data_IF_127592316864
#
_entry.id   IF_127592316864
#
_cell.length_a   1.000
_cell.length_b   1.000
_cell.length_c   1.000
_cell.angle_alpha   90.00
_cell.angle_beta   90.00
_cell.angle_gamma   90.00
#
_symmetry.space_group_name_H-M   'P 1'
#
loop_
_entity.id
_entity.type
_entity.pdbx_description
1 polymer ?
#
# COMPACT_ATOMS: atom_id res chain seq x y z
N UNK A 1 -29.42 12.50 15.13
CA UNK A 1 -29.48 10.90 14.77
C UNK A 1 -27.70 10.42 14.66
N UNK A 2 -27.62 10.09 15.25
CA UNK A 2 -26.29 9.19 15.29
C UNK A 2 -26.72 8.13 14.62
N UNK A 3 -25.26 8.36 13.59
CA UNK A 3 -26.03 7.05 12.33
C UNK A 3 -25.55 5.56 12.63
N UNK A 4 -26.32 4.73 12.70
CA UNK A 4 -26.18 3.40 13.18
C UNK A 4 -24.71 2.69 12.17
N UNK A 5 -24.00 1.83 12.88
CA UNK A 5 -23.00 1.26 12.13
C UNK A 5 -23.56 0.02 12.08
N UNK A 6 -23.24 -0.64 10.83
CA UNK A 6 -23.75 -2.63 10.61
C UNK A 6 -22.12 -3.49 10.63
N UNK A 7 -22.60 -4.71 11.61
CA UNK A 7 -22.16 -5.77 11.42
C UNK A 7 -22.28 -6.64 10.08
N UNK A 8 -21.19 -6.94 9.43
CA UNK A 8 -20.99 -7.63 8.59
C UNK A 8 -20.61 -9.18 8.18
N UNK A 9 -19.85 -9.02 9.25
CA UNK A 9 -19.11 -10.52 9.48
C UNK A 9 -19.58 -11.22 11.05
N UNK A 10 -19.73 -12.23 11.78
CA UNK A 10 -20.29 -12.54 12.36
C UNK A 10 -19.42 -14.53 12.98
N UNK A 11 -18.58 -15.17 12.37
CA UNK A 11 -17.78 -16.31 12.44
C UNK A 11 -16.76 -16.04 13.55
N UNK A 12 -16.59 -16.89 14.08
CA UNK A 12 -15.42 -16.55 15.55
C UNK A 12 -14.29 -16.83 15.09
N UNK A 13 -13.58 -15.87 13.98
CA UNK A 13 -12.31 -16.25 13.18
C UNK A 13 -12.18 -14.19 12.61
N UNK A 14 -10.99 -13.70 12.89
CA UNK A 14 -10.76 -12.69 12.21
C UNK A 14 -10.76 -12.36 10.98
N UNK A 15 -11.49 -11.26 10.30
CA UNK A 15 -11.42 -10.99 9.27
C UNK A 15 -10.90 -9.30 8.93
N UNK A 16 -10.23 -9.56 8.04
CA UNK A 16 -8.64 -8.29 7.57
C UNK A 16 -8.90 -7.76 6.73
N UNK A 17 -9.32 -6.37 6.85
CA UNK A 17 -9.60 -5.31 5.34
C UNK A 17 -7.93 -5.09 5.38
N UNK A 18 -7.59 -4.73 3.85
CA UNK A 18 -6.34 -3.86 3.52
C UNK A 18 -6.86 -2.38 3.79
N UNK A 19 -5.86 -1.83 3.78
CA UNK A 19 -5.98 -0.31 4.17
C UNK A 19 -6.42 0.53 2.75
N UNK A 20 -6.94 0.09 1.71
CA UNK A 20 -7.24 0.62 0.57
C UNK A 20 -8.00 -0.77 -0.80
N UNK A 21 -8.48 0.06 -1.62
CA UNK A 21 -9.23 -0.93 -2.45
C UNK A 21 -10.14 -2.42 -2.21
N UNK A 22 -10.44 -2.51 -0.82
CA UNK A 22 -11.44 -3.63 -0.42
C UNK A 22 -12.96 -3.60 -1.16
N UNK A 23 -13.20 -2.59 -1.75
CA UNK A 23 -14.63 -2.88 -2.32
C UNK A 23 -14.54 -2.91 -3.32
N UNK A 24 -15.03 -3.83 -4.35
CA UNK A 24 -15.93 -4.01 -5.57
C UNK A 24 -16.14 -2.75 -6.35
N UNK A 25 -16.16 -2.42 -7.65
CA UNK A 25 -15.89 -1.34 -8.41
C UNK A 25 -18.03 -1.11 -8.28
N UNK A 26 -18.67 -1.86 -8.07
CA UNK A 26 -19.98 -1.81 -8.02
C UNK A 26 -20.57 -1.46 -6.50
N UNK A 27 -19.57 -1.06 -5.35
CA UNK A 27 -19.43 -1.14 -4.34
C UNK A 27 -20.50 -1.74 -3.03
N UNK A 28 -20.85 -3.22 -3.75
CA UNK A 28 -21.52 -3.86 -3.21
C UNK A 28 -21.11 -4.91 -2.69
N UNK A 29 -19.39 -5.27 -3.08
CA UNK A 29 -18.77 -6.62 -2.21
C UNK A 29 -17.81 -6.05 -1.44
N UNK A 30 -17.41 -6.64 0.28
CA UNK A 30 -15.95 -5.89 0.74
C UNK A 30 -15.41 -6.93 0.48
N UNK A 31 -14.25 -7.62 0.66
CA UNK A 31 -13.35 -8.05 0.16
C UNK A 31 -11.97 -8.20 1.37
N UNK A 32 -11.83 -9.58 1.65
CA UNK A 32 -11.17 -9.76 2.59
C UNK A 32 -10.41 -10.84 3.23
N UNK A 33 -9.02 -10.76 3.60
CA UNK A 33 -8.62 -12.00 4.27
C UNK A 33 -8.69 -12.66 5.74
N UNK A 34 -8.68 -14.05 6.23
CA UNK A 34 -9.33 -14.50 6.91
C UNK A 34 -7.97 -14.71 8.13
N UNK A 35 -7.50 -14.54 9.08
CA UNK A 35 -6.31 -14.53 10.23
C UNK A 35 -6.70 -14.11 11.48
N UNK A 36 -6.09 -14.98 12.78
CA UNK A 36 -6.58 -14.70 13.92
C UNK A 36 -6.27 -13.21 14.44
N UNK A 37 -5.06 -12.52 14.05
CA UNK A 37 -4.68 -11.27 14.25
C UNK A 37 -3.99 -10.73 13.36
N UNK A 38 -3.84 -9.12 12.85
CA UNK A 38 -3.56 -8.17 11.55
C UNK A 38 -2.02 -8.86 11.51
N UNK A 39 -1.66 -8.84 12.56
CA UNK A 39 -0.28 -8.76 12.54
C UNK A 39 0.64 -10.10 11.83
N UNK A 40 -0.22 -11.29 11.71
CA UNK A 40 0.32 -13.02 11.39
C UNK A 40 -0.46 -12.89 10.06
N UNK A 41 -0.03 -13.97 9.67
CA UNK A 41 0.00 -14.67 8.27
C UNK A 41 0.23 -15.74 7.84
N UNK A 42 -1.16 -15.84 8.20
CA UNK A 42 -1.30 -17.15 8.43
C UNK A 42 -2.97 -17.78 7.65
N UNK A 43 -3.78 -16.79 7.18
CA UNK A 43 -4.64 -16.83 6.05
C UNK A 43 -4.93 -18.28 4.79
N UNK A 44 -5.62 -18.48 5.18
CA UNK A 44 -5.61 -19.69 3.73
C UNK A 44 -6.68 -19.42 3.34
N UNK A 45 -8.00 -18.37 2.87
CA UNK A 45 -8.59 -17.96 2.29
C UNK A 45 -9.13 -16.50 1.95
N UNK A 46 -9.02 -16.26 0.41
CA UNK A 46 -9.40 -14.62 0.02
C UNK A 46 -11.00 -14.57 -0.16
N UNK A 47 -12.18 -14.21 0.75
CA UNK A 47 -13.46 -13.77 0.76
C UNK A 47 -13.75 -12.66 0.44
N UNK A 48 -14.79 -12.61 0.38
CA UNK A 48 -15.85 -11.38 0.17
C UNK A 48 -16.85 -11.31 1.08
N UNK A 49 -17.50 -10.63 1.18
CA UNK A 49 -19.38 -10.35 1.82
C UNK A 49 -19.71 -9.37 1.33
N UNK A 50 -20.95 -9.19 0.62
CA UNK A 50 -22.13 -8.41 0.52
C UNK A 50 -22.62 -7.58 1.02
N UNK A 51 -22.78 -6.44 0.96
CA UNK A 51 -22.99 -5.32 2.14
C UNK A 51 -24.70 -5.20 2.01
N UNK A 52 -25.42 -5.33 1.52
CA UNK A 52 -26.84 -5.61 1.35
C UNK A 52 -26.94 -7.19 1.59
N UNK A 53 -27.33 -8.18 1.74
CA UNK A 53 -27.64 -9.69 1.87
C UNK A 53 -26.71 -9.95 3.17
N UNK A 54 -25.58 -9.95 3.36
CA UNK A 54 -24.79 -10.62 4.17
C UNK A 54 -24.18 -12.10 3.47
N UNK A 55 -24.38 -12.21 2.33
CA UNK A 55 -23.98 -13.33 1.56
C UNK A 55 -22.33 -13.24 1.57
N UNK A 56 -21.59 -14.01 1.87
CA UNK A 56 -20.50 -14.69 1.89
C UNK A 56 -19.90 -15.32 0.16
N UNK A 57 -18.70 -15.43 -0.25
CA UNK A 57 -18.13 -16.01 -1.11
C UNK A 57 -16.64 -16.18 -1.22
N UNK A 58 -16.27 -17.60 -1.10
CA UNK A 58 -14.60 -17.98 -1.42
C UNK A 58 -14.26 -17.51 -2.28
N UNK A 59 -13.26 -16.71 -2.41
CA UNK A 59 -12.72 -16.12 -3.95
C UNK A 59 -11.18 -17.31 -4.11
N UNK A 60 -10.64 -17.49 -3.44
CA UNK A 60 -9.15 -18.35 -3.66
C UNK A 60 -9.40 -19.34 -2.03
N UNK A 61 -8.99 -20.16 -2.12
CA UNK A 61 -8.31 -21.13 -0.77
C UNK A 61 -6.42 -21.19 -1.40
N UNK A 62 -5.90 -21.02 -0.32
CA UNK A 62 -4.23 -21.19 -0.41
C UNK A 62 -4.49 -23.16 -0.57
N UNK A 63 -2.96 -23.91 -1.15
CA UNK A 63 -3.13 -25.09 -1.34
C UNK A 63 -1.96 -25.43 -0.75
N UNK A 64 -1.20 -26.36 -0.62
CA UNK A 64 0.02 -26.84 -0.57
C UNK A 64 1.16 -26.06 0.74
N UNK A 65 0.17 -25.88 1.56
CA UNK A 65 0.85 -25.27 2.70
C UNK A 65 0.69 -23.90 2.40
N UNK A 66 0.40 -23.12 1.85
CA UNK A 66 0.47 -21.76 1.11
C UNK A 66 0.10 -21.22 2.46
N UNK A 67 -0.24 -19.84 2.46
CA UNK A 67 -0.76 -19.04 3.36
C UNK A 67 -1.14 -17.66 2.22
N UNK A 68 -2.11 -16.44 2.54
CA UNK A 68 -3.11 -15.84 1.36
C UNK A 68 -3.11 -15.07 2.67
N UNK A 69 -3.38 -13.57 1.96
CA UNK A 69 -3.83 -12.13 2.84
C UNK A 69 -3.52 -11.05 1.89
N UNK A 70 -4.15 -9.89 2.49
CA UNK A 70 -3.52 -8.65 2.01
C UNK A 70 -4.24 -8.50 0.95
N UNK A 71 -5.70 -8.67 0.15
CA UNK A 71 -6.18 -8.41 -0.73
C UNK A 71 -6.29 -7.12 -1.11
N UNK A 72 -6.07 -6.62 -1.94
CA UNK A 72 -7.25 -5.03 -2.80
C UNK A 72 -7.86 -5.55 -4.12
N UNK A 73 -8.81 -4.79 -4.61
CA UNK A 73 -9.69 -5.15 -5.73
C UNK A 73 -9.79 -4.07 -6.77
N UNK A 74 -9.48 -4.06 -8.06
CA UNK A 74 -9.50 -3.54 -9.03
C UNK A 74 -10.05 -2.33 -9.25
N UNK A 75 -10.38 -1.11 -9.61
CA UNK A 75 -11.47 -0.30 -9.73
C UNK A 75 -12.59 -0.33 -11.34
N UNK A 76 -12.31 -1.29 -11.91
CA UNK A 76 -12.70 -1.62 -13.08
C UNK A 76 -13.49 -2.85 -12.91
N UNK A 77 -14.80 -2.97 -13.78
CA UNK A 77 -15.25 -4.19 -14.05
C UNK A 77 -15.05 -5.06 -15.07
N UNK A 78 -14.89 -6.22 -15.06
CA UNK A 78 -15.32 -7.27 -14.05
C UNK A 78 -13.85 -7.73 -13.33
N UNK A 79 -14.54 -7.49 -11.74
CA UNK A 79 -13.44 -7.15 -10.70
C UNK A 79 -12.02 -8.31 -10.66
N UNK A 80 -11.26 -7.70 -10.72
CA UNK A 80 -9.59 -8.16 -10.58
C UNK A 80 -9.27 -8.20 -8.48
N UNK A 81 -8.87 -9.07 -8.14
CA UNK A 81 -8.30 -9.29 -7.31
C UNK A 81 -7.31 -9.66 -7.39
N UNK A 82 -6.05 -8.69 -6.31
CA UNK A 82 -4.46 -8.70 -6.27
C UNK A 82 -4.50 -9.24 -4.52
N UNK A 83 -3.84 -10.35 -4.53
CA UNK A 83 -3.05 -10.66 -3.15
C UNK A 83 -1.89 -11.11 -3.00
N UNK A 84 -1.20 -11.30 -1.88
CA UNK A 84 -0.25 -11.38 -1.39
C UNK A 84 0.17 -12.85 -1.42
N UNK A 85 0.52 -13.83 -1.94
CA UNK A 85 0.57 -15.55 -1.61
C UNK A 85 1.96 -15.43 -0.77
N UNK A 86 1.99 -16.44 0.19
CA UNK A 86 3.42 -17.13 0.20
C UNK A 86 3.85 -18.17 -0.61
N UNK A 87 4.77 -18.87 -0.15
CA UNK A 87 5.30 -20.03 -1.02
C UNK A 87 4.53 -20.76 -0.73
N UNK A 88 4.51 -21.60 -1.56
CA UNK A 88 4.12 -23.25 -1.81
C UNK A 88 4.92 -23.88 -1.62
N UNK A 89 4.78 -25.36 -0.24
CA UNK A 89 5.33 -26.36 0.00
C UNK A 89 6.33 -25.81 0.67
N UNK A 90 5.99 -25.20 1.57
CA UNK A 90 7.13 -24.44 2.45
C UNK A 90 8.25 -25.61 3.07
N UNK A 91 9.50 -25.53 3.58
CA UNK A 91 10.15 -26.20 3.61
C UNK A 91 11.39 -25.60 4.90
N UNK A 92 12.24 -25.84 5.44
CA UNK A 92 13.41 -25.61 6.75
C UNK A 92 13.76 -24.62 5.62
N UNK A 93 14.24 -24.14 4.86
CA UNK A 93 14.93 -23.44 4.14
C UNK A 93 14.00 -22.46 3.53
N UNK A 94 13.10 -22.39 2.61
CA UNK A 94 11.97 -21.62 2.09
C UNK A 94 10.63 -21.68 3.04
N UNK A 95 10.37 -20.73 3.85
CA UNK A 95 8.76 -20.51 4.57
C UNK A 95 8.78 -19.03 4.33
N UNK A 96 7.41 -19.00 4.67
CA UNK A 96 7.23 -17.45 4.24
C UNK A 96 8.05 -16.53 5.38
N UNK A 97 8.64 -15.50 4.51
CA UNK A 97 9.31 -13.90 5.10
C UNK A 97 8.90 -13.08 3.95
N UNK A 98 9.43 -11.89 4.34
CA UNK A 98 8.95 -10.61 3.93
C UNK A 98 9.67 -11.30 2.74
N UNK A 99 10.79 -11.80 1.97
CA UNK A 99 11.43 -12.05 0.76
C UNK A 99 11.07 -13.00 0.09
N UNK A 100 9.60 -13.97 0.40
CA UNK A 100 9.57 -14.87 0.21
C UNK A 100 7.83 -15.07 -0.04
N UNK A 101 7.66 -14.04 -0.92
CA UNK A 101 5.85 -13.31 -1.52
C UNK A 101 6.14 -13.30 -2.60
N UNK A 102 4.71 -13.70 -3.29
CA UNK A 102 4.48 -13.21 -4.27
C UNK A 102 2.97 -12.41 -4.64
N UNK A 103 3.23 -11.46 -5.45
CA UNK A 103 1.11 -11.18 -6.14
C UNK A 103 0.93 -11.99 -6.70
N UNK A 104 -0.30 -12.45 -6.82
CA UNK A 104 -1.46 -13.45 -7.20
C UNK A 104 -2.48 -12.34 -7.50
N UNK A 105 -2.88 -12.74 -9.44
CA UNK A 105 -4.35 -11.84 -9.99
C UNK A 105 -5.26 -13.18 -9.44
N UNK A 106 -6.75 -12.69 -9.45
CA UNK A 106 -7.53 -13.64 -9.80
C UNK A 106 -8.86 -12.11 -10.45
N UNK A 107 -9.32 -12.84 -11.69
CA UNK A 107 -10.18 -12.11 -12.31
C UNK A 107 -11.65 -12.68 -12.61
N UNK A 108 -12.37 -12.14 -12.64
CA UNK A 108 -13.82 -12.35 -12.49
C UNK A 108 -13.75 -12.31 -14.02
N UNK A 109 -14.92 -13.04 -14.71
CA UNK A 109 -15.62 -13.71 -14.38
C UNK A 109 -15.14 -15.37 -13.59
N UNK A 110 -13.76 -15.80 -14.44
CA UNK A 110 -13.06 -16.68 -14.60
C UNK A 110 -12.44 -17.00 -12.77
N UNK A 111 -13.14 -17.09 -11.73
CA UNK A 111 -12.24 -17.22 -10.39
C UNK A 111 -11.23 -18.44 -10.06
N UNK A 112 -11.56 -19.55 -11.09
CA UNK A 112 -10.97 -20.42 -11.16
C UNK A 112 -9.45 -20.75 -11.54
N UNK A 113 -9.17 -19.59 -12.26
CA UNK A 113 -7.15 -19.67 -12.24
C UNK A 113 -6.67 -18.11 -11.65
N UNK A 114 -5.75 -18.44 -11.30
CA UNK A 114 -4.83 -17.75 -9.98
C UNK A 114 -3.75 -17.48 -11.41
N UNK A 115 -3.35 -16.55 -10.84
CA UNK A 115 -2.32 -15.87 -11.91
C UNK A 115 -1.06 -15.17 -10.96
N UNK A 116 -0.04 -15.83 -11.46
CA UNK A 116 1.28 -15.30 -10.88
C UNK A 116 1.50 -14.09 -11.33
N UNK A 117 1.56 -12.62 -10.59
CA UNK A 117 2.05 -11.86 -11.38
C UNK A 117 3.20 -11.50 -11.39
N UNK A 118 4.19 -10.93 -10.40
CA UNK A 118 5.31 -11.15 -10.65
C UNK A 118 6.69 -12.64 -10.53
N UNK A 119 7.31 -11.62 -11.71
CA UNK A 119 8.25 -13.51 -11.78
C UNK A 119 9.46 -13.45 -10.54
N UNK A 120 10.06 -14.45 -9.97
CA UNK A 120 10.98 -14.99 -9.46
C UNK A 120 12.85 -15.48 -10.26
N UNK A 121 13.49 -14.55 -9.99
CA UNK A 121 15.00 -14.81 -10.88
C UNK A 121 15.94 -14.73 -9.70
N UNK A 122 16.39 -15.43 -9.05
CA UNK A 122 17.55 -15.72 -7.84
C UNK A 122 18.78 -16.17 -8.01
N UNK A 123 18.72 -16.87 -8.95
CA UNK A 123 20.31 -16.91 -9.58
C UNK A 123 20.11 -16.68 -10.50
N UNK A 124 21.90 -15.82 -10.89
CA UNK A 124 22.71 -15.10 -11.98
C UNK A 124 22.78 -16.75 -13.25
N UNK A 125 22.37 -15.65 -14.78
CA UNK A 125 22.14 -14.47 -14.50
C UNK A 125 20.63 -14.17 -14.33
N UNK A 126 20.43 -12.92 -13.64
CA UNK A 126 18.95 -12.36 -13.48
C UNK A 126 18.50 -11.84 -14.13
N UNK A 127 17.46 -11.85 -14.53
CA UNK A 127 15.87 -11.67 -15.93
C UNK A 127 15.49 -9.85 -15.63
N UNK A 128 15.81 -9.21 -16.06
CA UNK A 128 15.13 -8.05 -16.12
C UNK A 128 13.50 -7.66 -16.45
N UNK A 129 12.74 -7.53 -15.53
CA UNK A 129 11.31 -7.54 -15.40
C UNK A 129 11.17 -8.72 -14.02
N UNK A 130 12.18 -9.55 -13.82
CA UNK A 130 11.93 -10.29 -12.52
C UNK A 130 12.21 -9.51 -11.25
N UNK A 131 11.41 -10.10 -10.51
CA UNK A 131 12.07 -9.85 -8.73
C UNK A 131 13.10 -11.16 -8.35
N UNK A 132 13.71 -10.62 -7.75
CA UNK A 132 14.58 -11.59 -7.07
C UNK A 132 14.35 -11.71 -5.33
N UNK A 133 12.88 -11.66 -4.82
CA UNK A 133 12.55 -11.89 -3.64
C UNK A 133 11.16 -11.15 -3.99
N UNK A 134 10.55 -10.91 -2.41
CA UNK A 134 9.45 -10.67 -2.20
C UNK A 134 8.36 -9.78 -2.47
N UNK A 135 7.38 -9.60 -3.07
CA UNK A 135 6.29 -8.56 -3.20
C UNK A 135 5.76 -8.52 -2.38
N UNK A 136 4.87 -7.08 -1.61
CA UNK A 136 3.99 -6.96 -0.76
C UNK A 136 3.22 -5.50 -0.43
N UNK A 137 1.72 -6.24 -0.52
CA UNK A 137 0.31 -5.37 -0.98
C UNK A 137 0.48 -4.88 -2.32
N UNK A 138 -0.29 -5.57 -3.15
CA UNK A 138 -0.31 -4.70 -4.42
C UNK A 138 -1.43 -3.86 -4.86
N UNK A 139 -1.61 -2.77 -4.98
CA UNK A 139 -2.04 -1.39 -5.04
C UNK A 139 -2.72 -0.88 -6.40
N UNK A 140 -3.91 -1.12 -7.08
CA UNK A 140 -3.98 -1.13 -8.23
C UNK A 140 -4.03 0.31 -8.22
N UNK A 141 -3.57 0.62 -10.13
CA UNK A 141 -3.23 2.23 -10.08
C UNK A 141 -4.92 2.43 -10.65
N UNK A 142 -5.37 3.83 -10.11
CA UNK A 142 -6.54 4.45 -10.67
C UNK A 142 -7.11 3.95 -11.35
N UNK A 143 -6.48 3.53 -12.87
CA UNK A 143 -7.55 3.04 -13.83
C UNK A 143 -7.39 1.91 -13.77
N UNK A 144 -6.68 1.08 -13.14
CA UNK A 144 -6.32 -0.77 -12.91
C UNK A 144 -5.43 -0.96 -14.04
N UNK A 145 -4.62 -0.50 -14.79
CA UNK A 145 -3.69 -0.99 -15.49
C UNK A 145 -2.74 -1.36 -14.85
N UNK A 146 -1.99 -1.13 -13.73
CA UNK A 146 -0.63 -1.53 -13.05
C UNK A 146 -1.09 -1.50 -11.84
N UNK A 147 0.26 -1.88 -11.20
CA UNK A 147 -0.20 -2.11 -9.68
C UNK A 147 1.60 -1.70 -8.98
N UNK A 148 1.33 -0.64 -8.10
CA UNK A 148 2.26 -0.56 -6.93
C UNK A 148 2.46 -1.90 -6.14
N UNK A 149 3.72 -2.12 -5.49
CA UNK A 149 3.81 -2.83 -4.61
C UNK A 149 5.34 -2.42 -3.69
N UNK A 150 5.26 -2.96 -1.96
CA UNK A 150 6.68 -3.02 -1.47
C UNK A 150 7.25 -4.26 -1.87
N UNK A 151 8.90 -3.73 -1.62
CA UNK A 151 9.74 -5.44 -2.01
C UNK A 151 10.78 -5.17 -0.78
N UNK A 152 11.28 -6.99 -0.51
CA UNK A 152 12.56 -7.38 -0.28
C UNK A 152 13.14 -8.48 -1.09
N UNK A 153 14.32 -8.36 -0.53
CA UNK A 153 15.51 -8.74 -1.54
C UNK A 153 15.79 -10.13 -1.09
N UNK A 154 15.38 -11.30 -1.57
CA UNK A 154 16.35 -12.87 -0.68
C UNK A 154 17.94 -12.99 -0.84
N UNK A 155 18.24 -12.38 -2.76
CA UNK A 155 19.54 -12.43 -2.89
C UNK A 155 20.87 -11.60 -2.00
N UNK A 156 20.38 -10.71 -1.39
CA UNK A 156 21.22 -9.62 -0.81
C UNK A 156 20.37 -10.03 0.93
N UNK A 157 19.21 -10.41 1.43
CA UNK A 157 19.34 -10.75 2.34
C UNK A 157 20.04 -12.23 2.88
N UNK A 158 20.19 -13.31 1.94
CA UNK A 158 21.11 -14.28 1.98
C UNK A 158 22.46 -14.08 1.92
N UNK A 159 23.02 -12.91 1.57
CA UNK A 159 24.36 -12.28 1.83
C UNK A 159 24.59 -11.35 3.41
N UNK A 160 23.66 -10.64 3.37
CA UNK A 160 23.86 -10.12 4.57
C UNK A 160 22.32 -9.64 4.55
N UNK A 161 21.25 -9.85 6.08
CA UNK A 161 20.17 -9.30 6.37
C UNK A 161 20.03 -7.89 6.62
N UNK A 162 21.36 -7.29 6.50
CA UNK A 162 21.14 -5.44 6.69
C UNK A 162 21.22 -5.26 5.45
N UNK A 163 21.47 -5.69 4.26
CA UNK A 163 21.06 -5.57 3.03
C UNK A 163 19.72 -5.76 2.47
N UNK A 164 19.08 -6.29 3.15
CA UNK A 164 17.43 -6.59 2.51
C UNK A 164 16.86 -5.25 3.04
N UNK A 165 16.84 -4.33 2.03
CA UNK A 165 16.05 -3.05 2.44
C UNK A 165 15.00 -2.99 1.71
N UNK A 166 13.59 -2.41 2.13
CA UNK A 166 12.34 -2.25 1.84
C UNK A 166 12.49 -0.92 0.58
N UNK A 167 12.32 -1.94 -0.42
CA UNK A 167 12.16 -0.76 -1.46
C UNK A 167 10.25 -0.43 -1.74
N UNK A 168 10.06 0.20 -3.13
CA UNK A 168 8.87 0.17 -4.13
C UNK A 168 8.87 0.01 -4.95
N UNK A 169 7.95 -0.79 -5.67
CA UNK A 169 8.25 -1.07 -6.94
C UNK A 169 7.12 -0.93 -8.05
N UNK A 170 6.73 -1.08 -9.24
CA UNK A 170 5.57 -1.30 -9.88
C UNK A 170 5.35 -2.78 -10.80
N UNK A 171 4.53 -2.74 -11.27
CA UNK A 171 4.28 -4.12 -12.17
C UNK A 171 3.26 -3.30 -12.90
N UNK A 172 3.71 -4.12 -14.28
CA UNK A 172 3.10 -2.90 -15.50
C UNK A 172 3.04 -4.48 -16.62
N UNK A 173 1.34 -4.10 -17.38
CA UNK A 173 1.12 -4.95 -18.01
C UNK A 173 2.44 -4.96 -19.89
N UNK A 174 3.84 -4.99 -19.46
CA UNK A 174 4.53 -4.72 -20.68
C UNK A 174 4.73 -6.13 -21.75
N UNK A 175 4.65 -7.03 -20.81
CA UNK A 175 4.79 -8.50 -21.33
C UNK A 175 5.03 -9.50 -20.08
N UNK A 176 4.56 -10.78 -20.06
CA UNK A 176 4.70 -11.75 -19.30
C UNK A 176 6.75 -12.01 -19.00
N UNK A 177 7.24 -12.28 -18.17
CA UNK A 177 8.14 -12.65 -17.96
C UNK A 177 9.12 -13.97 -17.42
N UNK A 178 9.63 -14.85 -18.34
CA UNK A 178 9.48 -15.78 -18.37
C UNK A 178 11.68 -16.06 -17.49
N UNK A 179 12.22 -15.98 -16.62
CA UNK A 179 13.46 -16.63 -16.29
C UNK A 179 13.52 -17.82 -16.70
N UNK A 180 14.97 -17.84 -17.02
CA UNK A 180 15.18 -19.41 -17.40
C UNK A 180 15.32 -20.42 -16.40
N UNK A 181 14.96 -19.93 -15.04
CA UNK A 181 14.95 -20.96 -14.06
C UNK A 181 16.09 -21.80 -13.66
N UNK A 182 17.35 -21.61 -12.46
CA UNK A 182 18.25 -22.10 -12.04
C UNK A 182 17.66 -22.57 -10.47
N UNK A 183 17.10 -22.63 -10.32
CA UNK A 183 16.27 -22.48 -9.14
C UNK A 183 15.06 -23.55 -8.94
N UNK A 184 14.64 -24.58 -8.29
CA UNK A 184 13.49 -24.73 -7.78
C UNK A 184 12.03 -24.11 -7.17
N UNK A 185 12.84 -23.01 -6.94
CA UNK A 185 11.72 -21.99 -6.03
C UNK A 185 11.58 -20.44 -7.61
N UNK A 186 12.14 -20.43 -8.54
CA UNK A 186 11.81 -19.81 -9.63
C UNK A 186 10.82 -20.10 -10.70
N UNK A 187 9.97 -18.76 -10.42
CA UNK A 187 8.49 -18.80 -11.62
C UNK A 187 8.64 -17.87 -12.06
N UNK A 188 7.97 -17.99 -13.07
CA UNK A 188 7.42 -16.87 -14.17
C UNK A 188 6.16 -16.13 -13.26
N UNK A 189 6.12 -15.11 -14.51
CA UNK A 189 5.00 -13.75 -14.02
C UNK A 189 4.47 -13.22 -14.99
N UNK A 190 2.90 -12.61 -14.76
CA UNK A 190 2.69 -12.23 -15.77
C UNK A 190 2.68 -10.65 -16.45
N UNK A 191 3.41 -10.41 -15.30
CA UNK A 191 4.06 -8.44 -15.77
C UNK A 191 5.04 -8.52 -15.67
N UNK A 192 5.74 -7.33 -16.14
CA UNK A 192 7.20 -6.99 -15.90
C UNK A 192 7.44 -6.00 -14.90
N UNK A 193 8.06 -6.33 -13.83
CA UNK A 193 8.20 -5.76 -12.04
C UNK A 193 9.55 -4.68 -12.18
N UNK A 194 9.08 -3.77 -11.68
CA UNK A 194 10.92 -2.94 -11.32
C UNK A 194 10.78 -2.05 -10.12
N UNK A 195 11.64 -1.96 -9.43
CA UNK A 195 11.96 -1.13 -8.35
C UNK A 195 11.78 0.42 -9.14
N UNK A 196 11.01 1.16 -8.41
CA UNK A 196 10.89 2.90 -8.26
C UNK A 196 11.26 3.35 -7.67
N UNK A 197 12.18 3.11 -6.58
CA UNK A 197 12.98 4.08 -5.29
C UNK A 197 14.08 2.98 -5.33
N UNK A 198 15.25 3.80 -4.64
CA UNK A 198 16.19 3.53 -4.40
C UNK A 198 17.05 3.70 -2.82
N UNK A 199 17.61 2.85 -2.75
CA UNK A 199 17.63 2.83 -0.79
C UNK A 199 19.48 2.53 -0.68
N UNK A 200 19.65 2.91 0.39
CA UNK A 200 20.72 2.44 0.76
C UNK A 200 21.05 2.28 2.34
N UNK A 201 21.98 1.13 3.17
CA UNK A 201 22.24 0.79 4.56
C UNK A 201 22.64 1.95 5.05
N UNK A 202 23.17 2.87 4.82
CA UNK A 202 23.77 3.94 5.66
C UNK A 202 23.73 5.26 4.59
N UNK A 203 22.31 5.66 4.94
CA UNK A 203 22.08 7.22 4.58
C UNK A 203 23.26 8.37 4.82
N UNK A 204 23.39 8.93 3.95
CA UNK A 204 24.34 10.47 4.49
C UNK A 204 23.72 11.23 5.25
N UNK A 205 23.90 11.54 6.72
CA UNK A 205 23.09 12.22 7.38
C UNK A 205 22.71 14.08 6.95
N UNK A 206 21.26 14.31 6.94
CA UNK A 206 21.30 15.11 6.26
C UNK A 206 21.18 15.22 4.35
N UNK A 207 21.19 14.56 4.07
CA UNK A 207 21.20 14.36 2.51
C UNK A 207 19.19 13.72 2.18
N UNK A 208 19.23 13.30 0.56
CA UNK A 208 17.91 12.54 0.47
C UNK A 208 18.10 11.20 0.52
N UNK A 209 19.62 10.57 0.90
CA UNK A 209 19.26 9.20 0.80
C UNK A 209 18.17 8.80 1.86
N UNK A 210 17.90 7.40 1.29
CA UNK A 210 16.89 6.80 2.48
C UNK A 210 17.57 5.50 2.64
N UNK A 211 17.22 4.35 3.91
CA UNK A 211 17.78 3.30 4.35
C UNK A 211 15.99 2.19 3.87
N UNK A 212 15.26 2.80 3.75
CA UNK A 212 13.80 2.56 3.45
C UNK A 212 12.93 3.14 2.32
N UNK A 213 12.10 2.49 1.89
CA UNK A 213 10.96 3.17 0.97
C UNK A 213 9.89 2.49 1.38
N UNK A 214 8.61 2.90 1.38
CA UNK A 214 7.38 2.16 2.38
C UNK A 214 6.11 2.94 2.52
N UNK A 215 5.19 2.29 2.63
CA UNK A 215 3.91 3.03 2.85
C UNK A 215 3.24 3.42 1.29
N UNK A 216 3.32 3.31 0.24
CA UNK A 216 3.09 3.81 -0.66
C UNK A 216 1.55 4.24 -1.57
N UNK A 217 1.59 4.92 -2.03
CA UNK A 217 0.06 5.64 -3.16
C UNK A 217 -0.03 5.93 -4.31
N UNK A 218 -0.42 5.89 -4.65
CA UNK A 218 -1.00 6.72 -6.47
C UNK A 218 -0.92 8.08 -6.37
N UNK A 219 -0.75 8.88 -7.12
CA UNK A 219 -1.07 10.23 -7.32
C UNK A 219 -1.82 10.93 -8.07
N UNK A 220 -3.46 10.84 -7.92
CA UNK A 220 -4.70 11.37 -8.31
C UNK A 220 -5.07 9.76 -9.68
N UNK A 221 -6.41 10.36 -9.70
CA UNK A 221 -6.18 9.37 -11.00
C UNK A 221 -6.33 9.83 -11.99
N UNK A 222 -5.77 10.97 -12.22
CA UNK A 222 -5.14 12.17 -13.94
C UNK A 222 -3.77 11.75 -13.91
N UNK A 223 -2.74 11.38 -12.66
CA UNK A 223 -1.75 11.98 -12.38
C UNK A 223 -1.49 13.71 -11.72
N UNK A 224 -0.64 14.48 -11.70
CA UNK A 224 -0.63 15.68 -11.16
C UNK A 224 -0.02 16.68 -12.39
N UNK A 225 -0.07 17.73 -12.44
CA UNK A 225 0.43 19.37 -12.96
C UNK A 225 1.77 19.56 -12.06
N UNK A 226 2.45 19.64 -13.06
CA UNK A 226 3.80 20.23 -12.95
C UNK A 226 3.59 21.78 -12.69
N UNK A 227 4.87 21.81 -11.45
CA UNK A 227 4.75 23.64 -11.96
C UNK A 227 5.11 24.09 -13.72
N UNK A 228 5.24 23.45 -14.67
CA UNK A 228 5.55 24.03 -16.06
C UNK A 228 4.42 23.81 -16.61
N UNK A 229 3.25 23.47 -16.17
CA UNK A 229 2.03 23.15 -16.56
C UNK A 229 1.79 21.48 -17.27
N UNK A 230 2.73 21.00 -17.55
CA UNK A 230 2.40 19.71 -18.50
C UNK A 230 2.09 18.43 -17.23
N UNK A 231 1.40 17.38 -17.65
CA UNK A 231 0.75 16.31 -16.67
C UNK A 231 1.82 15.30 -16.62
N UNK A 232 2.01 14.74 -15.27
CA UNK A 232 2.35 14.01 -15.26
C UNK A 232 2.32 12.83 -14.66
N UNK A 233 1.28 11.82 -15.58
CA UNK A 233 0.21 10.80 -15.59
C UNK A 233 0.23 9.54 -14.30
N UNK A 234 1.80 9.45 -14.45
CA UNK A 234 2.07 8.63 -13.23
C UNK A 234 3.17 8.80 -12.41
N UNK A 235 2.32 8.87 -11.21
CA UNK A 235 3.56 8.74 -10.26
C UNK A 235 2.92 8.08 -8.41
N UNK A 236 3.63 7.51 -7.89
CA UNK A 236 3.79 7.35 -6.47
C UNK A 236 4.51 8.04 -5.69
N UNK A 237 3.57 8.18 -4.78
CA UNK A 237 4.21 8.85 -3.05
C UNK A 237 4.59 7.93 -2.32
N UNK A 238 5.45 7.86 -1.30
CA UNK A 238 5.96 6.92 0.02
C UNK A 238 6.49 7.65 0.95
N UNK A 239 6.72 6.73 1.95
CA UNK A 239 7.85 7.22 3.25
C UNK A 239 9.46 6.97 2.98
N UNK A 240 10.03 7.36 2.95
CA UNK A 240 11.26 7.57 2.89
C UNK A 240 11.84 7.66 4.35
N UNK A 241 12.85 6.73 5.15
CA UNK A 241 13.53 6.82 6.35
C UNK A 241 15.01 7.67 6.10
N UNK A 242 15.10 8.85 6.08
CA UNK A 242 16.03 9.54 6.17
C UNK A 242 16.74 9.79 7.42
N UNK A 243 18.58 10.31 7.28
CA UNK A 243 18.68 10.53 8.75
C UNK A 243 18.82 12.11 8.52
N UNK A 244 18.80 12.70 9.67
CA UNK A 244 19.08 14.28 10.22
C UNK A 244 20.66 14.36 10.05
N UNK A 245 20.87 15.74 10.23
CA UNK A 245 22.52 15.76 10.60
C UNK A 245 22.77 15.95 11.69
N UNK A 246 21.73 15.12 13.14
CA UNK A 246 22.50 14.42 13.95
C UNK A 246 22.34 13.40 14.18
N UNK A 247 22.30 12.33 12.50
CA UNK A 247 22.36 10.91 12.37
C UNK A 247 20.86 9.87 12.69
N UNK A 248 19.85 10.93 13.47
CA UNK A 248 18.96 9.94 14.19
C UNK A 248 17.88 10.37 12.50
N UNK A 249 16.71 8.75 12.15
CA UNK A 249 16.07 8.67 11.62
C UNK A 249 15.10 9.48 11.72
N UNK A 250 14.52 10.19 10.67
CA UNK A 250 13.64 11.09 9.72
C UNK A 250 12.55 10.22 8.92
N UNK A 251 11.40 9.74 9.14
CA UNK A 251 10.54 9.54 8.36
C UNK A 251 10.42 10.84 7.01
N UNK A 252 9.85 10.75 5.79
CA UNK A 252 9.85 11.66 5.05
C UNK A 252 9.32 11.82 4.20
N UNK A 253 8.22 11.98 3.43
CA UNK A 253 7.42 12.06 2.26
C UNK A 253 8.32 12.10 0.81
N UNK A 254 8.24 11.38 -0.11
CA UNK A 254 8.55 11.08 -1.05
C UNK A 254 7.82 10.77 -2.50
N UNK A 255 8.00 11.46 -3.21
CA UNK A 255 7.57 11.10 -4.63
C UNK A 255 8.99 10.43 -5.84
N UNK A 256 7.98 10.02 -6.91
CA UNK A 256 8.63 9.88 -7.70
C UNK A 256 7.64 9.29 -9.19
N UNK A 257 8.21 10.56 -10.44
CA UNK A 257 7.94 10.22 -11.54
C UNK A 257 7.78 8.99 -12.15
N UNK A 258 6.81 8.65 -12.87
CA UNK A 258 6.70 7.39 -14.10
C UNK A 258 7.27 7.47 -15.42
N UNK A 259 7.91 6.58 -16.21
CA UNK A 259 7.73 7.75 -17.76
C UNK A 259 6.03 7.23 -18.13
N UNK A 260 5.87 8.00 -19.61
CA UNK A 260 4.86 7.92 -19.40
C UNK A 260 4.34 6.72 -20.63
N UNK A 261 5.65 6.13 -21.23
CA UNK A 261 5.23 5.20 -22.31
C UNK A 261 5.65 3.45 -21.22
N UNK A 262 5.30 2.48 -21.18
CA UNK A 262 5.62 1.56 -20.26
C UNK A 262 6.54 0.59 -20.84
N UNK A 263 7.42 0.86 -22.39
CA UNK A 263 8.78 0.34 -22.89
C UNK A 263 9.87 0.97 -22.12
N UNK A 264 9.11 2.32 -21.89
CA UNK A 264 11.14 3.29 -21.30
C UNK A 264 10.97 2.44 -19.42
N UNK A 265 10.21 1.90 -18.74
CA UNK A 265 10.35 1.08 -17.76
C UNK A 265 11.97 -0.25 -18.22
N UNK A 266 11.44 -0.60 -18.95
CA UNK A 266 12.26 -1.42 -19.68
C UNK A 266 13.64 -1.02 -19.85
N UNK A 267 13.93 -0.07 -19.76
CA UNK A 267 15.76 0.33 -20.25
C UNK A 267 16.31 0.78 -18.82
N UNK A 268 17.38 -0.05 -18.60
CA UNK A 268 18.42 0.41 -17.42
C UNK A 268 18.97 1.43 -17.51
N UNK A 269 19.09 2.03 -16.71
CA UNK A 269 19.86 3.29 -16.41
C UNK A 269 21.67 2.64 -16.06
N UNK A 270 22.62 3.17 -14.96
CA UNK A 270 23.68 2.93 -15.00
C UNK A 270 23.91 1.39 -14.27
N UNK A 271 22.71 1.30 -13.37
CA UNK A 271 23.02 0.05 -12.46
C UNK A 271 21.90 -1.03 -13.93
N UNK A 272 21.62 -2.40 -13.63
CA UNK A 272 20.74 -3.35 -14.27
C UNK A 272 19.57 -3.04 -13.12
N UNK A 273 18.37 -3.09 -14.33
CA UNK A 273 16.98 -3.43 -13.69
C UNK A 273 16.69 -4.62 -12.70
N UNK A 274 17.29 -5.88 -13.05
CA UNK A 274 17.37 -6.75 -11.72
C UNK A 274 18.28 -6.84 -10.78
N UNK A 275 19.26 -5.96 -11.01
CA UNK A 275 20.50 -5.78 -9.82
C UNK A 275 21.39 -6.80 -9.93
N UNK A 276 22.69 -6.90 -9.37
CA UNK A 276 23.55 -7.72 -9.39
C UNK A 276 23.77 -8.61 -8.28
N UNK A 277 24.44 -9.58 -7.78
CA UNK A 277 24.77 -10.47 -7.03
C UNK A 277 24.95 -9.49 -5.44
N UNK A 278 25.61 -8.08 -5.66
CA UNK A 278 25.97 -7.28 -4.32
C UNK A 278 24.99 -6.21 -4.25
N UNK A 279 24.45 -5.74 -5.48
CA UNK A 279 23.24 -4.67 -5.55
C UNK A 279 22.02 -4.58 -5.67
N UNK A 280 21.06 -3.73 -5.50
CA UNK A 280 19.93 -4.07 -5.40
C UNK A 280 19.44 -3.88 -6.50
N UNK A 281 18.04 -4.49 -7.07
CA UNK A 281 17.35 -3.82 -8.33
C UNK A 281 17.22 -2.38 -8.36
N UNK A 282 17.57 -1.66 -10.01
CA UNK A 282 17.74 -0.08 -9.89
C UNK A 282 16.55 0.21 -10.73
N UNK A 283 15.97 1.33 -10.64
CA UNK A 283 15.30 2.46 -10.83
C UNK A 283 15.51 1.78 -12.48
N UNK A 284 14.60 2.47 -13.15
CA UNK A 284 14.49 2.49 -14.43
C UNK A 284 15.15 3.96 -14.94
N UNK A 285 16.26 4.03 -16.43
CA UNK A 285 16.11 5.28 -16.69
C UNK A 285 15.62 6.36 -16.73
N UNK A 286 16.30 7.17 -15.63
CA UNK A 286 15.82 8.72 -15.48
C UNK A 286 14.49 8.86 -14.70
N UNK A 287 14.19 7.18 -13.79
CA UNK A 287 12.93 7.58 -13.13
C UNK A 287 13.86 7.58 -11.48
N UNK A 288 13.81 8.62 -10.78
CA UNK A 288 14.30 9.13 -9.82
C UNK A 288 13.12 9.85 -8.70
N UNK A 289 13.53 8.88 -7.12
CA UNK A 289 12.74 9.63 -5.90
C UNK A 289 12.91 10.40 -6.06
N UNK A 290 12.50 11.80 -5.37
CA UNK A 290 12.35 13.10 -4.85
C UNK A 290 11.97 13.35 -3.50
N UNK A 291 12.88 14.13 -2.62
CA UNK A 291 11.99 14.22 -1.57
C UNK A 291 10.64 15.62 -1.10
N UNK A 292 10.01 15.52 -0.33
CA UNK A 292 8.82 16.52 -0.49
C UNK A 292 8.94 17.09 0.73
N UNK A 293 9.14 16.55 2.09
CA UNK A 293 9.29 16.86 3.13
C UNK A 293 10.60 17.13 3.78
N UNK A 294 10.49 18.31 5.08
CA UNK A 294 12.27 18.52 5.68
C UNK A 294 11.37 18.91 6.76
N UNK A 295 11.56 17.96 7.65
CA UNK A 295 10.91 17.91 9.08
C UNK A 295 11.55 18.27 10.31
N UNK A 296 13.15 17.84 9.99
CA UNK A 296 13.96 17.13 10.82
C UNK A 296 14.72 18.67 12.01
N UNK A 297 14.09 19.92 11.32
CA UNK A 297 14.27 21.18 12.65
C UNK A 297 12.62 21.19 13.31
N UNK A 298 11.27 20.24 13.19
CA UNK A 298 10.84 20.47 13.54
C UNK A 298 10.59 20.12 15.66
N UNK A 299 9.88 20.98 16.05
CA UNK A 299 9.71 20.42 17.96
C UNK A 299 9.44 18.59 17.70
N UNK A 300 8.82 18.17 16.93
CA UNK A 300 8.57 16.43 16.65
C UNK A 300 9.02 16.26 15.38
N UNK A 301 10.39 15.90 14.97
CA UNK A 301 10.58 15.52 13.55
C UNK A 301 9.73 14.30 13.26
N UNK A 302 9.79 14.77 11.68
CA UNK A 302 9.48 12.89 10.56
C UNK A 302 7.76 13.15 10.22
N UNK A 303 7.49 12.34 9.59
CA UNK A 303 6.56 11.75 9.01
C UNK A 303 5.76 10.58 10.60
N UNK A 304 4.48 10.85 10.98
CA UNK A 304 4.01 10.02 12.10
C UNK A 304 4.57 8.59 11.62
N UNK A 305 4.84 7.60 12.64
CA UNK A 305 4.78 5.79 12.95
C UNK A 305 4.09 5.43 13.47
N UNK A 306 3.21 6.28 14.17
CA UNK A 306 2.14 6.01 14.83
C UNK A 306 1.01 6.86 15.00
N UNK A 307 -0.52 6.05 14.46
CA UNK A 307 -1.06 4.90 14.00
C UNK A 307 -0.09 4.54 12.83
N UNK A 308 -0.31 3.43 12.54
CA UNK A 308 0.33 3.51 10.94
C UNK A 308 -0.48 3.60 10.07
N UNK A 309 -0.08 4.32 8.81
CA UNK A 309 -0.95 4.56 7.65
C UNK A 309 0.00 4.63 6.79
N UNK A 310 -0.58 4.81 5.27
CA UNK A 310 -0.08 4.95 4.39
C UNK A 310 -0.49 6.19 3.77
N UNK A 311 0.47 6.74 2.65
CA UNK A 311 0.49 8.10 1.89
C UNK A 311 -1.08 8.02 0.68
N UNK A 312 -1.87 9.06 0.33
CA UNK A 312 -2.70 8.96 -0.07
C UNK A 312 -2.93 10.82 -0.51
N UNK A 313 -3.14 10.85 -2.22
CA UNK A 313 -3.18 11.58 -2.88
C UNK A 313 -4.85 11.98 -2.94
N UNK A 314 -5.16 13.30 -2.90
CA UNK A 314 -6.18 13.51 -3.28
C UNK A 314 -6.38 12.94 -5.05
N UNK A 315 -7.93 13.06 -5.21
CA UNK A 315 -7.97 12.00 -6.70
C UNK A 315 -7.46 12.90 -7.75
N UNK A 316 -7.57 14.40 -7.81
CA UNK A 316 -7.30 15.45 -8.80
C UNK A 316 -5.37 15.37 -8.93
N UNK A 317 -5.02 14.60 -7.55
CA UNK A 317 -3.04 14.81 -7.61
C UNK A 317 -2.92 16.36 -7.22
N UNK A 318 -3.99 17.26 -6.61
CA UNK A 318 -2.94 18.44 -6.22
C UNK A 318 -2.51 18.03 -4.92
N UNK A 319 -2.40 16.98 -3.64
CA UNK A 319 -2.42 17.65 -2.47
C UNK A 319 -2.20 15.53 -1.94
N UNK A 320 -0.92 15.34 -1.63
CA UNK A 320 -0.96 14.48 -0.84
C UNK A 320 -1.01 14.28 0.50
N UNK A 321 -1.73 13.47 1.07
CA UNK A 321 -2.01 13.27 2.37
C UNK A 321 -1.54 12.41 3.49
N UNK A 322 -1.02 12.57 4.46
CA UNK A 322 -0.33 11.86 5.90
C UNK A 322 -0.52 12.48 6.71
N UNK A 323 0.35 11.65 7.76
CA UNK A 323 0.02 11.94 9.09
C UNK A 323 1.66 12.75 10.16
N UNK A 324 1.24 13.36 10.21
CA UNK A 324 2.54 14.24 11.42
C UNK A 324 2.08 14.83 12.77
N UNK A 325 3.33 14.76 13.54
CA UNK A 325 2.74 15.69 14.92
C UNK A 325 2.56 17.27 14.79
N UNK A 326 1.79 17.79 15.00
CA UNK A 326 1.33 19.38 15.32
C UNK A 326 2.06 19.56 16.99
N UNK A 327 2.51 20.78 16.62
CA UNK A 327 3.31 21.88 17.51
C UNK A 327 3.12 21.25 19.22
N UNK A 328 1.86 20.70 19.39
CA UNK A 328 1.12 19.94 20.61
C UNK A 328 1.52 18.40 20.69
N UNK A 329 2.58 17.93 19.91
CA UNK A 329 2.83 16.65 19.73
C UNK A 329 1.62 15.68 19.36
N UNK A 330 0.14 16.30 18.91
CA UNK A 330 -0.67 15.42 18.48
C UNK A 330 -0.90 14.96 16.93
N UNK A 331 -0.82 14.02 16.95
CA UNK A 331 -0.97 13.34 15.30
C UNK A 331 -1.73 13.75 14.62
N UNK A 332 -1.76 14.50 13.69
CA UNK A 332 -2.75 15.30 12.13
C UNK A 332 -3.00 14.88 11.18
N UNK A 333 -3.95 14.77 10.47
CA UNK A 333 -3.95 14.63 8.73
C UNK A 333 -3.10 16.69 8.36
N UNK A 334 -1.95 16.30 7.45
CA UNK A 334 -1.05 17.08 6.59
C UNK A 334 -1.30 16.22 5.18
N UNK A 335 -1.30 17.87 4.50
CA UNK A 335 -1.31 17.66 3.13
C UNK A 335 0.12 18.20 2.11
N UNK A 336 0.69 17.93 1.39
CA UNK A 336 1.58 18.73 0.92
C UNK A 336 1.49 18.52 -0.79
N UNK A 337 1.71 19.26 -1.76
CA UNK A 337 1.58 18.91 -3.25
C UNK A 337 2.63 18.54 -3.91
N UNK A 338 2.51 17.45 -4.84
CA UNK A 338 3.66 17.04 -5.20
C UNK A 338 4.55 17.34 -5.66
N UNK A 339 4.53 18.53 -6.32
CA UNK A 339 5.54 20.10 -6.93
C UNK A 339 6.48 20.15 -5.56
N UNK A 340 5.97 19.45 -3.92
CA UNK A 340 6.91 20.34 -3.09
C UNK A 340 6.32 21.76 -2.19
N UNK A 341 6.45 22.17 -1.37
CA UNK A 341 6.38 23.07 -0.45
C UNK A 341 5.85 23.00 0.91
N UNK A 342 5.73 23.81 1.31
CA UNK A 342 5.28 24.03 2.91
C UNK A 342 3.93 22.78 3.32
N UNK A 343 3.86 22.16 4.03
CA UNK A 343 3.20 20.83 4.26
C UNK A 343 2.23 21.96 5.24
N UNK A 344 0.63 21.73 4.94
CA UNK A 344 -0.63 22.43 5.02
C UNK A 344 -1.22 21.31 6.22
N UNK A 345 -1.20 21.50 7.42
CA UNK A 345 -2.47 20.91 8.25
C UNK A 345 -3.22 20.90 8.27
N UNK A 346 -3.81 19.91 7.92
CA UNK A 346 -5.32 19.55 7.18
C UNK A 346 -6.40 19.53 8.63
N UNK A 347 -6.33 19.18 9.66
CA UNK A 347 -6.87 18.57 11.01
C UNK A 347 -6.53 19.24 11.88
N UNK A 348 -7.31 20.09 13.04
CA UNK A 348 -6.81 20.71 14.03
C UNK A 348 -7.81 20.50 15.00
N UNK A 349 -7.02 19.52 16.43
CA UNK A 349 -8.38 19.33 17.50
C UNK A 349 -7.24 18.42 18.35
N UNK A 350 -7.93 18.37 19.50
CA UNK A 350 -7.02 17.54 21.06
C UNK A 350 -7.06 16.09 20.93
N UNK A 351 -7.58 15.42 20.13
CA UNK A 351 -7.77 13.91 19.81
C UNK A 351 -6.72 13.72 18.47
N UNK A 352 -5.86 12.83 18.60
CA UNK A 352 -5.19 12.35 17.63
C UNK A 352 -6.03 11.62 16.95
N UNK A 353 -5.36 11.57 15.39
CA UNK A 353 -5.84 10.72 14.20
C UNK A 353 -5.29 8.98 14.94
N UNK A 354 -6.12 8.40 14.89
CA UNK A 354 -5.83 6.88 15.28
C UNK A 354 -5.94 5.62 14.22
N UNK A 355 -6.00 5.85 13.25
CA UNK A 355 -5.32 4.98 11.55
C UNK A 355 -5.52 5.89 10.54
N UNK A 356 -5.08 4.42 9.76
CA UNK A 356 -5.17 5.14 8.21
C UNK A 356 -6.68 5.52 7.61
N UNK A 357 -6.24 6.40 6.49
CA UNK A 357 -7.63 7.07 6.12
C UNK A 357 -7.55 7.27 4.89
N UNK A 358 -9.05 7.40 3.71
CA UNK A 358 -9.10 7.20 2.21
C UNK A 358 -9.64 8.21 1.98
N UNK A 359 -9.58 8.75 0.77
CA UNK A 359 -10.36 10.30 0.17
C UNK A 359 -11.93 9.83 -0.31
N UNK A 360 -12.53 10.52 -0.30
CA UNK A 360 -13.97 10.36 -0.87
C UNK A 360 -13.71 10.63 -2.42
N UNK A 361 -14.06 9.76 -3.27
CA UNK A 361 -14.16 10.22 -4.51
C UNK A 361 -14.34 11.64 -5.39
N UNK A 362 -14.76 12.53 -4.75
CA UNK A 362 -14.74 13.90 -4.66
C UNK A 362 -13.61 14.84 -4.70
N UNK A 363 -12.79 14.14 -3.73
CA UNK A 363 -11.56 14.94 -2.87
C UNK A 363 -11.86 15.47 -2.11
N UNK A 364 -13.27 15.72 -1.59
CA UNK A 364 -13.52 17.01 -0.05
C UNK A 364 -13.61 17.00 1.08
N UNK A 365 -13.60 15.18 1.06
CA UNK A 365 -13.56 14.69 2.36
C UNK A 365 -12.39 13.67 2.97
N UNK A 366 -12.05 13.18 3.86
CA UNK A 366 -11.22 11.92 4.34
C UNK A 366 -12.32 11.38 5.41
N UNK A 367 -12.05 9.67 5.22
CA UNK A 367 -12.27 9.24 6.32
C UNK A 367 -11.22 8.71 7.11
N UNK A 368 -11.29 8.63 8.54
CA UNK A 368 -10.41 8.35 9.27
C UNK A 368 -10.83 7.80 10.81
N UNK A 369 -10.35 7.79 11.58
CA UNK A 369 -10.64 7.37 13.54
C UNK A 369 -10.18 8.66 14.15
N UNK A 370 -11.10 9.30 14.94
CA UNK A 370 -10.49 9.92 15.62
C UNK A 370 -11.68 9.96 16.83
N UNK A 371 -10.53 9.99 17.98
CA UNK A 371 -11.78 10.16 19.13
C UNK A 371 -12.63 8.86 19.51
N UNK A 372 -12.15 8.10 18.76
CA UNK A 372 -12.27 5.99 18.87
C UNK A 372 -13.89 6.01 18.18
N UNK A 373 -14.00 6.82 17.30
CA UNK A 373 -14.97 6.71 16.10
C UNK A 373 -14.69 7.30 14.69
N UNK A 374 -15.54 6.63 13.81
CA UNK A 374 -15.08 6.64 12.35
C UNK A 374 -15.59 8.26 12.18
N UNK A 375 -14.91 8.78 11.41
CA UNK A 375 -14.97 10.82 10.89
C UNK A 375 -15.19 10.70 9.84
N UNK A 376 -15.85 11.60 9.46
CA UNK A 376 -15.22 12.71 7.87
C UNK A 376 -15.18 13.86 8.26
N UNK A 377 -13.51 14.14 7.55
CA UNK A 377 -12.58 15.10 7.48
C UNK A 377 -13.18 15.91 6.82
N UNK A 378 -13.60 17.06 6.56
CA UNK A 378 -13.48 18.04 5.30
C UNK A 378 -12.58 18.73 5.03
N UNK A 379 -12.02 18.39 4.40
CA UNK A 379 -10.07 18.61 3.56
C UNK A 379 -9.95 20.23 3.47
N UNK A 380 -11.01 21.32 3.35
CA UNK A 380 -10.62 22.02 3.14
C UNK A 380 -10.61 23.33 4.34
N UNK A 381 -11.80 22.97 5.67
CA UNK A 381 -12.03 23.23 6.89
C UNK A 381 -11.36 22.45 8.32
N UNK A 382 -10.65 21.37 7.79
CA UNK A 382 -10.32 20.45 8.97
C UNK A 382 -11.65 20.07 9.59
N UNK A 383 -12.74 20.39 9.14
CA UNK A 383 -14.07 20.14 10.03
C UNK A 383 -13.93 18.29 10.55
N UNK A 384 -14.43 18.38 11.43
CA UNK A 384 -14.42 16.63 12.21
C UNK A 384 -16.35 16.11 12.17
N UNK A 385 -16.74 15.53 11.27
CA UNK A 385 -18.07 15.17 11.89
C UNK A 385 -17.96 13.03 11.60
N UNK A 386 -19.09 13.27 12.92
CA UNK A 386 -18.86 11.82 13.24
C UNK A 386 -19.90 11.05 12.80
N UNK A 387 -19.62 9.66 12.61
CA UNK A 387 -20.28 8.59 11.58
C UNK A 387 -20.60 7.94 12.46
N UNK A 388 -20.12 7.15 13.77
CA UNK A 388 -20.49 6.34 14.52
C UNK A 388 -20.43 6.88 16.06
N UNK A 389 -21.25 6.22 16.97
CA UNK A 389 -20.94 6.23 18.10
C UNK A 389 -19.80 6.11 18.88
N UNK A 390 -19.21 7.06 19.61
CA UNK A 390 -17.92 6.97 20.44
C UNK A 390 -17.94 5.71 21.01
N UNK A 391 -17.22 4.78 21.26
CA UNK A 391 -16.95 3.49 21.67
C UNK A 391 -15.49 3.82 22.93
N UNK A 392 -15.22 2.87 24.08
CA UNK A 392 -14.89 2.75 24.67
C UNK A 392 -13.04 2.52 24.14
N UNK A 393 -13.38 1.58 23.31
CA UNK A 393 -12.42 1.20 22.26
C UNK A 393 -12.61 1.75 20.82
N UNK A 394 -11.43 2.24 20.42
CA UNK A 394 -11.67 2.56 19.17
C UNK A 394 -11.58 1.58 17.96
N UNK A 395 -12.68 1.44 16.71
CA UNK A 395 -12.14 0.78 15.28
C UNK A 395 -10.76 0.49 14.93
N UNK A 396 -10.53 -0.29 14.92
CA UNK A 396 -9.10 -1.13 14.43
C UNK A 396 -8.37 0.28 13.14
N UNK A 397 -7.38 0.40 13.47
CA UNK A 397 -6.53 1.56 12.00
C UNK A 397 -5.92 0.92 11.12
N UNK A 398 -5.85 -0.07 11.22
CA UNK A 398 -5.50 -0.34 10.00
C UNK A 398 -6.33 0.31 8.54
N UNK A 399 -7.16 -0.42 8.80
CA UNK A 399 -8.55 0.11 7.42
C UNK A 399 -9.91 0.86 7.66
N UNK A 400 -10.06 2.02 6.61
CA UNK A 400 -11.32 3.07 6.94
C UNK A 400 -11.27 3.47 5.63
N UNK A 401 -11.91 2.61 4.71
CA UNK A 401 -11.98 2.51 3.41
C UNK A 401 -13.71 3.18 2.79
N UNK A 402 -13.85 3.93 2.24
CA UNK A 402 -14.40 4.95 1.52
C UNK A 402 -15.27 4.04 0.25
N UNK A 403 -16.54 3.40 -0.03
CA UNK A 403 -16.87 2.81 -1.09
C UNK A 403 -16.52 3.47 -2.16
N UNK A 404 -16.47 3.12 -3.75
CA UNK A 404 -16.38 3.74 -4.47
C UNK A 404 -17.55 4.66 -4.97
N UNK A 405 -18.71 4.47 -4.93
CA UNK A 405 -19.74 5.45 -4.76
C UNK A 405 -19.91 6.57 -3.63
N UNK A 406 -18.79 6.73 -2.98
CA UNK A 406 -18.95 7.45 -1.76
C UNK A 406 -20.10 7.46 -0.80
N UNK A 407 -20.73 5.96 -0.67
CA UNK A 407 -21.91 6.15 0.16
C UNK A 407 -21.45 5.69 1.46
N UNK A 408 -20.82 4.64 1.49
CA UNK A 408 -20.58 3.78 2.64
C UNK A 408 -18.92 4.21 3.08
N UNK A 409 -18.56 3.70 4.28
CA UNK A 409 -17.38 3.57 5.14
C UNK A 409 -17.71 2.52 5.17
N UNK A 410 -16.52 1.08 5.47
CA UNK A 410 -15.86 0.27 5.97
C UNK A 410 -14.37 0.47 6.79
N UNK A 411 -14.95 -0.48 7.82
CA UNK A 411 -13.93 -0.78 8.95
C UNK A 411 -13.91 -2.10 9.61
N UNK A 412 -13.09 -1.74 10.51
CA UNK A 412 -12.96 -3.11 11.57
C UNK A 412 -13.56 -2.87 12.69
N UNK A 413 -14.10 -3.58 13.82
CA UNK A 413 -13.66 -3.80 15.42
C UNK A 413 -13.62 -5.15 16.10
N UNK A 414 -12.70 -4.69 17.19
CA UNK A 414 -12.60 -6.28 17.54
C UNK A 414 -13.72 -6.15 18.49
N UNK A 415 -14.35 -7.54 18.59
CA UNK A 415 -14.86 -8.28 18.63
C UNK A 415 -14.72 -9.44 19.77
N UNK A 416 -14.50 -9.52 20.69
CA UNK A 416 -14.15 -11.12 21.60
C UNK A 416 -13.15 -11.70 21.29
N UNK A 417 -11.95 -10.39 21.03
CA UNK A 417 -10.86 -10.62 20.36
C UNK A 417 -10.37 -10.93 19.06
N UNK A 418 -11.54 -11.06 18.13
CA UNK A 418 -11.57 -11.40 16.38
C UNK A 418 -11.83 -9.60 16.10
N UNK A 419 -11.13 -9.70 15.16
CA UNK A 419 -11.17 -8.48 13.73
C UNK A 419 -12.61 -8.86 12.83
N UNK A 420 -14.02 -8.19 13.26
CA UNK A 420 -15.33 -8.41 12.10
C UNK A 420 -15.05 -6.63 11.65
N UNK A 421 -16.04 -7.27 10.45
CA UNK A 421 -16.46 -6.39 9.43
C UNK A 421 -17.92 -5.58 9.80
N UNK A 422 -17.44 -4.22 9.54
CA UNK A 422 -18.35 -3.18 9.67
C UNK A 422 -18.68 -2.11 8.63
N UNK A 423 -19.93 -1.62 7.74
CA UNK A 423 -19.62 -0.08 7.55
C UNK A 423 -20.91 0.58 7.94
N UNK A 424 -20.43 1.86 8.02
CA UNK A 424 -21.45 3.31 8.25
C UNK A 424 -21.74 3.86 6.84
N UNK A 425 -22.77 4.39 6.92
CA UNK A 425 -23.15 5.66 5.51
C UNK A 425 -22.20 6.82 5.77
N UNK A 426 -22.08 7.28 4.95
CA UNK A 426 -20.85 8.44 4.58
C UNK A 426 -21.48 9.67 4.16
N UNK A 427 -22.11 10.10 4.71
CA UNK A 427 -23.58 11.80 4.74
C UNK A 427 -23.16 12.39 5.48
#
# INVERSE_FOLDING_TARGET
MVANEMQLTFDDRGHQLTNINVWTPDSQWLVYDVRPHGGEFSGLTIERVNVTDGSTDVIYTARDGAHVGVVTVSPDAPARYAFIHGPERPDSEWRYDFHHRRGVIISEPDRGEAVTLDAMSITAPYTPGALRGGSHVHVFSPDGSRLSFTYNDHVLHMRDPALDLRNVGIAVPLHAVVPAKHHPREYDGSHFCVLVSHTTPQPQPGSDEISRAYEEGWIGRGGYVKQDGRRQRWALAFIGDTRAPSGEKVPEVFVVDLPENDADLAHAGDIPLQGTETEMPAPPRGVRQRRLTFTSERTFPGVASQPRHWLRAAPDGSEIAFLMKDEQGIVQVWGISPNGGEPRQITHGPHPIQSAFSWRADGKKLALICDNSVMLCDVATGALSRLTARSDEPPLGDAVVISPDGSRVAFMRNINGRAQLFITEAR
#
